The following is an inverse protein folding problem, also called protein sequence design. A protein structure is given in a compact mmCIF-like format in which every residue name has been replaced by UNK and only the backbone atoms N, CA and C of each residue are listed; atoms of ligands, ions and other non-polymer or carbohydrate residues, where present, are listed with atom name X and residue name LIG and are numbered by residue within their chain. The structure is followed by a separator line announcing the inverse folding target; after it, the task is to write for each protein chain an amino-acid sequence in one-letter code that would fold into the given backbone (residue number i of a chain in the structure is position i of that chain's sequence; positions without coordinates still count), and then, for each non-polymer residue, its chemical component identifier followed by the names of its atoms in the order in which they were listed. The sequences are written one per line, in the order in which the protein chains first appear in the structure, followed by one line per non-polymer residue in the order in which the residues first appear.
data_IF_655645341690
#
_entry.id   IF_655645341690
#
_cell.length_a   1.000
_cell.length_b   1.000
_cell.length_c   1.000
_cell.angle_alpha   90.00
_cell.angle_beta   90.00
_cell.angle_gamma   90.00
#
_symmetry.space_group_name_H-M   'P 1'
#
loop_
_entity.id
_entity.type
_entity.pdbx_description
1 polymer ?
#
# COMPACT_ATOMS: atom_id res chain seq x y z
N UNK A 1 1.84 29.77 -10.18
CA UNK A 1 2.40 28.48 -9.80
C UNK A 1 2.00 27.61 -8.26
N UNK A 2 1.05 27.28 -8.51
CA UNK A 2 0.69 27.01 -6.43
C UNK A 2 1.00 25.68 -6.33
N UNK A 3 2.01 25.41 -5.52
CA UNK A 3 2.64 24.14 -5.05
C UNK A 3 2.19 24.82 -3.13
N UNK A 4 1.48 23.77 -3.13
CA UNK A 4 1.19 24.21 -1.89
C UNK A 4 -0.49 23.12 -1.62
N UNK A 5 0.11 22.06 -0.97
CA UNK A 5 -1.22 21.59 -1.20
C UNK A 5 -2.29 21.77 0.23
N UNK A 6 -2.68 22.73 -0.10
CA UNK A 6 -4.06 23.08 1.03
C UNK A 6 -4.71 22.27 1.33
N UNK A 7 -5.00 21.52 2.17
CA UNK A 7 -5.91 20.28 2.40
C UNK A 7 -7.41 21.76 2.97
N UNK A 8 -8.21 22.02 2.38
CA UNK A 8 -8.98 23.01 2.85
C UNK A 8 -9.17 22.15 4.47
N UNK A 9 -9.80 23.11 5.28
CA UNK A 9 -10.11 22.69 6.34
C UNK A 9 -11.58 22.76 6.15
N UNK A 10 -12.23 23.28 5.38
CA UNK A 10 -13.29 22.57 4.75
C UNK A 10 -13.85 20.87 4.54
N UNK A 11 -12.55 20.01 4.35
CA UNK A 11 -12.75 18.61 4.32
C UNK A 11 -13.02 17.93 5.94
N UNK A 12 -12.00 18.66 6.55
CA UNK A 12 -12.01 18.01 7.84
C UNK A 12 -13.41 18.41 8.74
N UNK A 13 -13.82 19.94 8.46
CA UNK A 13 -14.97 20.75 8.66
C UNK A 13 -16.19 20.11 8.08
N UNK A 14 -16.07 19.02 7.24
CA UNK A 14 -17.33 18.56 6.01
C UNK A 14 -17.34 17.04 6.85
N UNK A 15 -16.40 16.50 7.14
CA UNK A 15 -16.04 15.45 8.08
C UNK A 15 -16.47 16.12 9.77
N UNK A 16 -16.37 16.87 10.24
CA UNK A 16 -16.64 17.34 11.70
C UNK A 16 -18.10 16.79 11.67
N UNK A 17 -18.50 15.90 12.99
CA UNK A 17 -20.00 15.34 13.07
C UNK A 17 -20.62 14.50 12.44
N UNK A 18 -19.52 13.64 11.26
CA UNK A 18 -20.08 12.86 10.78
C UNK A 18 -20.00 11.25 11.26
N UNK A 19 -20.43 10.35 11.74
CA UNK A 19 -19.43 8.92 11.60
C UNK A 19 -19.06 9.10 10.03
N UNK A 20 -17.13 8.80 10.41
CA UNK A 20 -16.23 8.24 8.79
C UNK A 20 -16.89 7.43 8.95
N UNK A 21 -17.55 5.99 9.60
CA UNK A 21 -18.10 4.90 9.21
C UNK A 21 -19.20 4.43 9.85
N UNK A 22 -20.38 4.56 9.41
CA UNK A 22 -21.49 4.13 9.59
C UNK A 22 -21.54 2.73 8.06
N UNK A 23 -21.50 1.46 8.72
CA UNK A 23 -22.09 0.65 7.56
C UNK A 23 -23.40 0.98 7.06
N UNK A 24 -23.35 1.85 5.82
CA UNK A 24 -24.89 2.08 5.29
C UNK A 24 -25.47 0.94 4.91
N UNK A 25 -26.27 0.04 5.73
CA UNK A 25 -27.18 -1.11 5.69
C UNK A 25 -28.12 -0.84 4.65
N UNK A 26 -27.84 -1.14 3.37
CA UNK A 26 -28.35 -1.45 1.93
C UNK A 26 -29.49 -2.09 2.54
N UNK A 27 -30.77 -1.07 2.94
CA UNK A 27 -32.18 -1.88 2.55
C UNK A 27 -31.92 -2.72 1.49
N UNK A 28 -32.80 -3.86 1.44
CA UNK A 28 -32.98 -5.14 0.61
C UNK A 28 -33.78 -4.45 -0.16
N UNK A 29 -33.53 -4.13 -1.67
CA UNK A 29 -34.64 -4.27 -2.70
C UNK A 29 -35.91 -4.79 -2.25
N UNK A 30 -36.74 -3.74 -2.11
CA UNK A 30 -38.56 -4.43 -2.25
C UNK A 30 -38.74 -5.59 -2.80
N UNK A 31 -38.71 -6.83 -2.61
CA UNK A 31 -39.21 -8.47 -2.95
C UNK A 31 -39.56 -7.66 -4.70
N UNK A 32 -38.56 -8.31 -5.95
CA UNK A 32 -38.83 -8.45 -6.96
C UNK A 32 -40.26 -9.35 -7.09
N UNK A 33 -41.41 -9.04 -8.22
CA UNK A 33 -42.28 -9.74 -8.19
C UNK A 33 -42.12 -11.39 -8.50
N UNK A 34 -42.27 -12.34 -8.17
CA UNK A 34 -42.19 -13.88 -7.96
C UNK A 34 -42.18 -14.02 -9.45
N UNK A 35 -40.99 -14.55 -10.32
CA UNK A 35 -40.76 -15.38 -11.71
C UNK A 35 -41.41 -16.74 -11.21
N UNK A 36 -42.35 -16.86 -12.50
CA UNK A 36 -42.77 -18.30 -12.34
C UNK A 36 -42.24 -19.62 -12.36
N UNK A 37 -42.80 -20.37 -11.71
CA UNK A 37 -42.00 -21.80 -11.82
C UNK A 37 -41.15 -22.37 -13.10
N UNK A 38 -40.53 -23.41 -13.20
CA UNK A 38 -40.00 -23.98 -14.28
C UNK A 38 -41.05 -25.27 -14.29
N UNK A 39 -41.20 -25.57 -15.77
CA UNK A 39 -41.76 -26.92 -15.86
C UNK A 39 -40.75 -27.95 -15.58
N UNK A 40 -40.90 -29.35 -15.00
CA UNK A 40 -39.97 -30.41 -14.87
C UNK A 40 -39.59 -30.75 -15.91
N UNK A 41 -38.44 -30.87 -15.95
CA UNK A 41 -37.36 -31.53 -17.36
C UNK A 41 -37.81 -33.15 -17.48
N UNK A 42 -37.57 -33.68 -18.65
CA UNK A 42 -38.27 -35.09 -18.64
C UNK A 42 -37.04 -36.16 -18.34
N UNK A 43 -37.40 -37.49 -18.09
CA UNK A 43 -36.44 -37.88 -17.16
C UNK A 43 -35.27 -38.98 -18.31
N UNK A 44 -34.47 -39.14 -17.68
CA UNK A 44 -33.13 -39.24 -18.65
C UNK A 44 -33.34 -40.71 -18.90
N UNK A 45 -33.77 -41.39 -20.22
CA UNK A 45 -33.44 -42.57 -20.97
C UNK A 45 -32.16 -43.04 -20.63
N UNK A 46 -32.32 -44.57 -19.86
CA UNK A 46 -31.04 -45.25 -20.04
C UNK A 46 -30.54 -45.68 -21.44
N UNK A 47 -29.20 -46.02 -21.57
CA UNK A 47 -28.67 -46.40 -22.57
C UNK A 47 -27.24 -47.70 -21.60
N UNK A 48 -27.93 -48.81 -22.69
CA UNK A 48 -27.53 -49.97 -22.51
C UNK A 48 -26.10 -49.77 -23.12
N UNK A 49 -25.08 -50.97 -22.46
CA UNK A 49 -24.26 -52.04 -22.67
C UNK A 49 -23.29 -51.84 -24.03
N UNK A 50 -22.17 -51.44 -23.94
CA UNK A 50 -21.37 -51.63 -24.92
C UNK A 50 -19.56 -52.47 -24.87
N UNK A 51 -19.49 -52.96 -25.03
CA UNK A 51 -18.80 -54.85 -24.23
C UNK A 51 -17.52 -54.13 -24.50
N UNK A 52 -16.19 -54.84 -23.51
CA UNK A 52 -14.98 -54.71 -23.47
C UNK A 52 -14.30 -55.70 -24.41
N UNK A 53 -12.86 -55.07 -25.49
CA UNK A 53 -12.28 -55.30 -26.26
C UNK A 53 -10.53 -55.13 -25.69
N UNK A 54 -10.22 -56.49 -25.28
CA UNK A 54 -8.78 -57.24 -24.82
C UNK A 54 -8.17 -56.46 -25.92
N UNK A 55 -6.92 -55.65 -25.52
CA UNK A 55 -5.88 -55.73 -26.82
C UNK A 55 -4.59 -55.91 -25.83
N UNK A 56 -3.86 -57.22 -25.72
CA UNK A 56 -2.58 -57.05 -25.51
C UNK A 56 -1.75 -56.81 -26.84
N UNK A 57 -0.62 -56.72 -26.89
CA UNK A 57 0.64 -56.96 -27.31
C UNK A 57 1.95 -56.52 -26.92
N UNK A 58 2.97 -56.74 -26.76
CA UNK A 58 4.54 -56.19 -26.24
C UNK A 58 4.95 -55.28 -27.49
N UNK A 59 5.92 -54.41 -27.18
CA UNK A 59 7.32 -54.95 -27.73
C UNK A 59 8.16 -54.48 -26.80
N UNK A 60 9.36 -54.90 -26.87
CA UNK A 60 10.73 -53.91 -25.64
C UNK A 60 11.27 -52.85 -26.70
N UNK A 61 11.78 -52.01 -25.86
CA UNK A 61 12.38 -50.59 -26.64
C UNK A 61 13.65 -50.76 -25.57
N UNK A 62 15.18 -50.72 -26.60
CA UNK A 62 16.24 -50.80 -26.26
C UNK A 62 16.93 -49.30 -25.72
N UNK A 63 18.00 -49.63 -24.54
CA UNK A 63 18.23 -48.38 -23.74
C UNK A 63 19.76 -48.57 -24.12
N UNK A 64 19.32 -47.52 -25.60
CA UNK A 64 21.38 -47.00 -26.18
C UNK A 64 21.53 -46.12 -25.08
N UNK A 65 22.81 -46.50 -24.51
CA UNK A 65 23.72 -45.31 -23.44
C UNK A 65 24.63 -44.67 -24.65
N UNK A 66 24.23 -43.73 -24.35
CA UNK A 66 24.95 -42.19 -25.05
C UNK A 66 26.08 -41.78 -24.17
N UNK A 67 27.36 -41.96 -24.63
CA UNK A 67 28.47 -41.27 -24.08
C UNK A 67 28.41 -39.96 -24.65
N UNK A 68 28.48 -38.97 -22.83
CA UNK A 68 28.22 -38.00 -23.12
C UNK A 68 30.08 -37.36 -23.10
N UNK A 69 30.23 -37.09 -24.21
CA UNK A 69 31.73 -36.42 -23.96
C UNK A 69 31.38 -35.10 -23.76
N UNK A 70 32.41 -34.74 -22.23
CA UNK A 70 32.57 -33.91 -21.50
C UNK A 70 33.48 -32.91 -21.94
N UNK A 71 32.96 -31.99 -22.83
CA UNK A 71 33.79 -30.67 -23.29
C UNK A 71 34.21 -29.85 -21.86
N UNK A 72 35.29 -29.66 -22.36
CA UNK A 72 35.74 -28.76 -20.87
C UNK A 72 35.46 -27.49 -21.54
N UNK A 73 34.73 -26.62 -20.68
CA UNK A 73 34.43 -25.21 -20.78
C UNK A 73 35.46 -24.69 -20.20
N UNK A 74 36.41 -23.57 -20.64
CA UNK A 74 37.60 -23.12 -20.21
C UNK A 74 37.15 -22.21 -18.39
N UNK A 75 37.90 -22.43 -17.10
CA UNK A 75 37.28 -21.96 -16.35
C UNK A 75 37.80 -20.47 -16.28
N UNK A 76 36.73 -19.74 -16.44
CA UNK A 76 36.43 -18.31 -16.09
C UNK A 76 36.78 -17.62 -15.03
N UNK A 77 38.58 -17.66 -14.12
CA UNK A 77 38.86 -17.44 -13.11
C UNK A 77 38.18 -15.81 -12.86
N UNK A 78 37.39 -16.16 -12.17
CA UNK A 78 36.03 -15.12 -11.24
C UNK A 78 37.14 -14.90 -9.96
N UNK A 79 38.30 -13.89 -9.85
CA UNK A 79 38.34 -13.38 -8.34
C UNK A 79 37.30 -13.18 -7.86
N UNK A 80 36.71 -14.38 -6.77
CA UNK A 80 36.68 -13.87 -5.60
C UNK A 80 36.85 -13.22 -5.28
N UNK A 81 36.89 -11.38 -4.91
CA UNK A 81 37.52 -10.89 -3.89
C UNK A 81 36.35 -11.37 -2.41
N UNK A 82 37.12 -11.86 -1.73
CA UNK A 82 36.92 -11.61 -0.35
C UNK A 82 36.12 -10.88 0.31
N UNK A 83 34.69 -10.85 -0.14
CA UNK A 83 33.64 -9.46 0.69
C UNK A 83 34.26 -9.45 2.14
N UNK A 84 35.10 -8.39 2.62
CA UNK A 84 35.66 -8.53 3.66
C UNK A 84 34.07 -8.66 4.93
N UNK A 85 34.45 -9.34 5.97
CA UNK A 85 33.18 -9.77 7.22
C UNK A 85 32.39 -8.21 7.15
N UNK A 86 31.39 -7.73 6.81
CA UNK A 86 30.30 -6.67 6.84
C UNK A 86 30.32 -6.96 8.70
N UNK A 87 30.63 -5.47 9.21
CA UNK A 87 30.36 -5.86 10.53
C UNK A 87 28.57 -5.80 10.92
N UNK A 88 28.07 -6.63 11.79
CA UNK A 88 26.56 -6.77 11.80
C UNK A 88 26.10 -4.88 12.04
N UNK A 89 25.14 -4.76 11.54
CA UNK A 89 24.76 -3.28 11.66
C UNK A 89 24.09 -3.14 13.46
N UNK A 90 23.77 -2.32 13.64
CA UNK A 90 23.58 -1.34 14.89
C UNK A 90 22.50 -0.44 15.10
N UNK A 91 21.04 -0.95 15.28
CA UNK A 91 19.81 0.00 14.98
C UNK A 91 20.44 1.03 16.29
N UNK A 92 20.45 2.24 15.87
CA UNK A 92 20.34 3.55 16.05
C UNK A 92 18.94 3.79 16.89
N UNK A 93 18.03 3.21 17.14
CA UNK A 93 17.10 3.28 17.82
C UNK A 93 16.01 2.37 18.06
N UNK A 94 15.20 2.21 18.94
CA UNK A 94 14.14 1.32 18.95
C UNK A 94 13.03 2.01 19.03
N UNK A 95 11.52 1.80 18.66
CA UNK A 95 10.47 2.27 19.65
C UNK A 95 9.83 0.78 19.69
N UNK A 96 8.98 1.69 20.92
CA UNK A 96 7.65 0.97 21.44
C UNK A 96 6.59 0.96 20.11
N UNK A 97 5.85 0.15 19.22
CA UNK A 97 4.77 0.49 18.13
C UNK A 97 3.73 -0.28 19.20
N UNK A 98 2.72 0.95 19.16
CA UNK A 98 1.17 0.55 19.40
C UNK A 98 0.30 0.10 18.32
N UNK A 99 0.13 -0.91 18.13
CA UNK A 99 -0.68 -1.07 16.51
C UNK A 99 -2.10 -1.25 17.33
N UNK A 100 -2.94 -0.35 16.43
CA UNK A 100 -4.59 -0.46 16.95
C UNK A 100 -5.39 -0.58 16.01
N UNK A 101 -6.01 -2.11 15.62
CA UNK A 101 -7.40 -2.19 14.69
C UNK A 101 -8.26 -1.89 15.08
N UNK A 102 -8.86 -1.56 13.69
CA UNK A 102 -10.24 -0.98 13.66
C UNK A 102 -11.04 -2.19 14.05
N UNK A 103 -12.36 -1.97 14.48
CA UNK A 103 -13.27 -2.46 15.40
C UNK A 103 -13.92 -3.47 13.76
N UNK A 104 -14.52 -4.34 14.23
CA UNK A 104 -15.14 -5.21 13.25
C UNK A 104 -15.97 -4.38 12.08
N UNK A 105 -17.20 -3.46 12.97
CA UNK A 105 -17.98 -2.77 12.09
C UNK A 105 -17.41 -1.70 11.35
N UNK A 106 -16.18 -1.24 11.18
CA UNK A 106 -14.84 -0.44 10.92
C UNK A 106 -14.36 -1.12 9.76
N UNK A 107 -14.51 -0.73 8.22
CA UNK A 107 -13.84 -1.14 7.63
C UNK A 107 -12.70 -0.56 7.61
N UNK A 108 -11.59 -1.72 7.94
CA UNK A 108 -9.83 -1.06 7.47
C UNK A 108 -9.07 -2.31 8.85
N UNK A 109 -7.83 -2.23 8.62
CA UNK A 109 -7.30 -3.17 9.41
C UNK A 109 -6.73 -2.19 10.83
N UNK A 110 -6.34 -1.22 11.14
CA UNK A 110 -5.66 -0.08 11.29
C UNK A 110 -4.09 0.67 11.57
N UNK A 111 -4.06 1.08 12.28
CA UNK A 111 -3.07 2.00 12.27
C UNK A 111 -1.63 1.51 13.51
N UNK A 112 -0.58 2.17 13.09
CA UNK A 112 0.88 2.17 13.77
C UNK A 112 1.27 3.31 14.58
N UNK A 113 1.59 3.22 15.86
CA UNK A 113 1.35 4.25 16.73
C UNK A 113 3.11 4.00 17.32
N UNK A 114 4.03 5.19 17.32
CA UNK A 114 4.92 5.72 18.21
C UNK A 114 4.53 6.66 19.46
N UNK A 115 4.87 6.35 20.75
CA UNK A 115 4.96 8.07 21.40
C UNK A 115 6.49 8.53 20.95
N UNK A 116 6.44 10.26 21.06
CA UNK A 116 7.59 10.49 21.46
C UNK A 116 7.79 11.69 22.31
N UNK A 117 8.73 11.67 23.23
CA UNK A 117 8.98 13.04 24.23
C UNK A 117 9.87 13.80 23.37
N UNK A 118 9.81 15.32 23.14
CA UNK A 118 10.35 16.47 22.58
C UNK A 118 10.43 17.34 23.59
N UNK A 119 11.54 17.89 23.37
CA UNK A 119 12.70 18.44 24.44
C UNK A 119 11.67 19.90 24.97
N UNK A 120 10.71 20.76 24.14
CA UNK A 120 9.80 21.52 24.59
C UNK A 120 8.27 21.17 24.90
N UNK A 121 7.90 19.22 24.33
CA UNK A 121 6.66 19.18 24.61
C UNK A 121 6.17 19.04 26.42
N UNK A 122 4.97 19.34 26.22
CA UNK A 122 4.21 19.59 27.67
C UNK A 122 3.96 18.40 28.35
N UNK A 123 3.67 16.91 27.04
CA UNK A 123 3.67 15.74 27.21
C UNK A 123 3.97 15.11 26.38
N UNK A 124 4.32 13.35 26.72
CA UNK A 124 4.72 12.86 25.58
C UNK A 124 3.56 12.93 24.04
N UNK A 125 4.17 12.87 22.69
CA UNK A 125 3.05 12.61 21.57
C UNK A 125 2.90 11.50 20.84
N UNK A 126 1.80 11.38 20.83
CA UNK A 126 1.70 10.32 19.58
C UNK A 126 1.41 10.23 18.58
N UNK A 127 2.40 9.54 17.59
CA UNK A 127 2.54 9.79 15.81
C UNK A 127 2.51 8.32 15.12
N UNK A 128 1.51 8.43 14.47
CA UNK A 128 1.00 7.53 13.12
C UNK A 128 2.36 7.44 12.53
N UNK A 129 2.45 6.30 11.60
CA UNK A 129 3.35 5.65 11.15
C UNK A 129 2.81 5.36 9.74
N UNK A 130 3.33 6.59 9.04
CA UNK A 130 2.91 6.92 7.22
C UNK A 130 3.71 7.27 6.56
N UNK A 131 4.05 5.89 5.88
CA UNK A 131 5.19 6.16 4.81
C UNK A 131 4.68 7.23 3.40
N UNK A 132 3.30 6.53 3.10
CA UNK A 132 2.91 7.76 1.74
C UNK A 132 2.48 8.73 2.32
N UNK A 133 2.35 9.09 3.49
CA UNK A 133 2.50 10.58 3.40
C UNK A 133 3.48 11.55 3.27
N UNK A 134 3.42 12.62 2.89
CA UNK A 134 4.46 13.03 1.86
C UNK A 134 5.31 14.40 2.70
N UNK A 135 4.98 14.22 3.88
CA UNK A 135 5.45 15.21 5.11
C UNK A 135 5.59 14.31 6.29
N UNK A 136 6.73 15.41 7.26
CA UNK A 136 6.33 14.71 8.89
C UNK A 136 5.32 15.91 9.06
N UNK A 137 4.29 15.46 9.91
CA UNK A 137 3.17 16.75 10.21
C UNK A 137 2.62 16.49 11.81
N UNK A 138 2.54 17.84 12.42
CA UNK A 138 1.81 17.59 13.54
C UNK A 138 0.51 18.30 13.43
N UNK A 139 -0.44 17.64 14.39
CA UNK A 139 -1.79 17.86 14.32
C UNK A 139 -2.05 19.52 15.26
N UNK A 140 -3.05 20.30 14.73
CA UNK A 140 -3.74 21.24 15.67
C UNK A 140 -3.16 21.26 16.95
N UNK A 141 -3.89 19.97 17.64
CA UNK A 141 -3.48 19.78 18.78
C UNK A 141 -2.06 19.07 19.13
N UNK A 142 -1.37 18.76 18.52
CA UNK A 142 -0.13 18.22 18.91
C UNK A 142 0.96 19.58 18.86
N UNK A 143 0.33 20.74 18.10
CA UNK A 143 0.80 22.19 17.95
C UNK A 143 0.96 23.12 19.51
N UNK A 144 0.02 22.48 20.37
CA UNK A 144 -0.66 23.62 21.52
C UNK A 144 0.22 22.57 22.49
N UNK A 145 0.45 21.47 22.07
CA UNK A 145 1.27 20.37 23.56
C UNK A 145 3.25 21.02 23.16
N UNK A 146 3.20 21.22 21.66
CA UNK A 146 4.83 21.77 21.60
C UNK A 146 4.68 23.23 22.09
N UNK A 147 5.13 23.40 23.37
CA UNK A 147 5.50 25.02 23.92
C UNK A 147 5.98 25.96 23.46
N UNK A 148 6.00 26.22 22.31
CA UNK A 148 6.36 27.55 21.45
C UNK A 148 5.80 29.29 22.78
N UNK A 149 6.78 28.95 23.54
CA UNK A 149 6.76 30.30 23.71
C UNK A 149 7.41 31.80 22.63
N UNK A 150 6.29 32.24 22.12
CA UNK A 150 6.83 33.83 20.97
C UNK A 150 5.66 33.13 19.83
N UNK A 151 5.22 33.01 18.97
CA UNK A 151 4.81 33.01 18.19
C UNK A 151 3.50 34.04 17.98
N UNK A 152 3.82 35.13 18.74
CA UNK A 152 3.05 36.36 18.70
C UNK A 152 2.61 37.24 17.13
N UNK A 153 1.82 36.85 16.51
CA UNK A 153 1.55 36.84 15.13
C UNK A 153 1.92 39.04 14.90
N UNK A 154 3.00 39.11 14.41
CA UNK A 154 3.14 40.78 14.22
C UNK A 154 3.57 40.52 12.65
N UNK A 155 3.20 40.44 11.49
CA UNK A 155 3.50 40.47 10.07
C UNK A 155 2.63 39.86 8.86
N UNK A 156 2.25 40.57 7.61
CA UNK A 156 2.59 40.05 6.70
C UNK A 156 1.58 38.56 6.00
N UNK A 157 0.53 38.93 5.25
CA UNK A 157 -0.50 38.03 4.86
C UNK A 157 0.01 36.46 4.26
N UNK A 158 0.83 36.24 3.83
CA UNK A 158 0.68 35.55 2.96
C UNK A 158 2.25 34.31 2.75
N UNK A 159 3.28 34.94 2.85
CA UNK A 159 4.88 34.22 3.21
C UNK A 159 4.65 33.70 4.71
N UNK A 160 4.47 34.65 5.91
CA UNK A 160 4.83 34.30 7.47
C UNK A 160 3.89 33.55 7.43
N UNK A 161 2.34 33.14 6.67
CA UNK A 161 1.43 32.27 6.96
C UNK A 161 1.78 30.96 6.91
N UNK A 162 2.54 30.94 5.84
CA UNK A 162 3.43 29.44 5.71
C UNK A 162 4.18 28.94 6.52
N UNK A 163 5.01 29.80 7.00
CA UNK A 163 6.26 29.51 8.17
C UNK A 163 5.75 29.45 9.39
N UNK A 164 4.51 30.05 9.92
CA UNK A 164 3.46 30.03 10.75
C UNK A 164 2.78 28.83 10.87
N UNK A 165 2.55 27.95 9.48
CA UNK A 165 2.23 26.68 9.75
C UNK A 165 2.90 25.27 9.68
N UNK A 166 4.56 25.65 10.26
CA UNK A 166 5.41 24.55 10.38
C UNK A 166 5.62 24.62 12.52
N UNK A 167 6.31 23.48 12.68
CA UNK A 167 6.76 23.36 14.04
C UNK A 167 8.02 22.85 13.92
N UNK A 168 9.02 22.83 14.57
CA UNK A 168 10.13 22.04 14.88
C UNK A 168 10.62 21.56 15.69
N UNK A 169 10.23 20.04 15.55
CA UNK A 169 10.44 18.84 16.30
C UNK A 169 12.15 18.66 16.45
N UNK A 170 12.47 19.20 17.91
CA UNK A 170 13.89 19.32 18.08
C UNK A 170 14.07 17.50 19.26
N UNK A 171 15.66 17.20 19.60
CA UNK A 171 16.33 16.88 20.33
C UNK A 171 14.66 15.55 20.96
N UNK A 172 14.16 14.70 19.64
CA UNK A 172 13.41 14.18 20.00
C UNK A 172 14.05 12.31 20.39
N UNK A 173 12.88 11.73 20.76
CA UNK A 173 12.68 10.37 21.57
C UNK A 173 12.27 9.32 21.15
N UNK A 174 12.33 8.14 21.63
CA UNK A 174 11.28 7.57 21.39
C UNK A 174 10.87 7.32 23.14
N UNK A 175 9.47 7.55 23.66
CA UNK A 175 8.98 7.00 24.83
C UNK A 175 9.51 5.72 25.16
N UNK A 176 9.50 5.15 26.09
CA UNK A 176 9.67 3.92 26.84
C UNK A 176 11.25 3.52 26.65
N UNK A 177 12.12 3.48 25.64
CA UNK A 177 13.22 3.09 25.27
C UNK A 177 13.91 4.12 25.57
N UNK A 178 13.67 5.37 25.37
CA UNK A 178 14.65 6.59 25.24
C UNK A 178 15.71 6.62 24.04
N UNK A 179 15.74 6.18 23.15
CA UNK A 179 16.26 5.69 22.29
C UNK A 179 16.23 7.47 21.45
N UNK A 180 17.76 8.20 21.17
CA UNK A 180 17.35 9.68 20.32
C UNK A 180 16.95 9.08 18.99
N UNK A 181 16.72 10.40 18.31
CA UNK A 181 16.42 10.09 17.15
C UNK A 181 16.79 11.63 16.62
N UNK A 182 17.86 11.64 15.45
CA UNK A 182 17.53 13.10 14.89
C UNK A 182 16.30 14.02 14.65
N UNK A 183 16.64 15.31 14.78
CA UNK A 183 15.59 16.24 15.01
C UNK A 183 14.79 16.09 13.61
N UNK A 184 13.86 16.05 13.32
CA UNK A 184 12.41 16.18 12.18
C UNK A 184 12.18 16.64 11.49
N UNK A 185 13.25 18.28 11.74
CA UNK A 185 13.59 19.44 11.05
C UNK A 185 11.97 20.18 11.35
N UNK A 186 11.15 20.73 10.57
CA UNK A 186 9.97 21.28 10.63
C UNK A 186 9.07 20.64 9.42
N UNK A 187 7.79 20.29 10.64
CA UNK A 187 6.94 19.65 10.65
C UNK A 187 5.85 20.18 10.35
N UNK A 188 5.10 20.25 9.19
CA UNK A 188 3.81 20.89 8.99
C UNK A 188 2.40 21.10 9.74
N UNK A 189 1.60 21.66 9.94
CA UNK A 189 1.14 21.76 11.14
C UNK A 189 -0.25 21.58 10.14
N UNK A 190 -1.56 20.38 9.99
CA UNK A 190 -2.28 20.19 9.64
C UNK A 190 -3.04 18.79 10.00
N UNK A 191 -4.51 18.75 10.00
CA UNK A 191 -5.15 17.75 10.04
C UNK A 191 -5.48 17.27 9.14
N UNK A 192 -5.47 15.60 9.75
CA UNK A 192 -5.73 14.82 8.35
C UNK A 192 -6.86 13.75 8.83
N UNK A 193 -7.63 13.28 7.96
CA UNK A 193 -8.90 12.38 8.50
C UNK A 193 -8.14 10.87 9.23
N UNK A 194 -6.96 10.40 9.18
CA UNK A 194 -6.97 9.54 9.91
C UNK A 194 -6.71 9.85 11.46
N UNK A 195 -6.28 10.93 12.01
CA UNK A 195 -5.95 11.76 13.10
C UNK A 195 -7.51 11.90 13.84
N UNK A 196 -8.72 11.91 12.97
CA UNK A 196 -9.93 11.81 13.06
C UNK A 196 -10.33 10.88 13.69
N UNK A 197 -10.41 9.65 12.57
CA UNK A 197 -10.49 8.26 13.10
C UNK A 197 -10.19 7.59 14.24
N UNK A 198 -8.57 7.81 14.47
CA UNK A 198 -7.88 7.29 15.90
C UNK A 198 -8.47 8.36 16.97
N UNK A 199 -9.48 9.09 16.56
CA UNK A 199 -9.74 9.97 17.83
C UNK A 199 -11.33 9.11 18.31
N UNK A 200 -11.75 9.02 17.49
CA UNK A 200 -13.25 8.20 17.18
C UNK A 200 -13.00 6.97 18.20
N UNK A 201 -11.81 6.49 17.93
CA UNK A 201 -11.40 5.25 18.89
C UNK A 201 -10.85 5.26 20.47
N UNK A 202 -11.03 7.09 20.34
CA UNK A 202 -10.30 7.06 21.69
C UNK A 202 -8.86 7.40 21.66
N UNK A 203 -8.18 7.61 20.88
CA UNK A 203 -6.92 7.88 20.68
C UNK A 203 -6.55 9.31 20.20
N UNK A 204 -5.56 10.28 20.99
CA UNK A 204 -5.31 11.25 20.62
C UNK A 204 -3.80 11.34 19.87
N UNK A 205 -4.21 11.11 18.57
CA UNK A 205 -2.97 11.62 17.54
C UNK A 205 -2.67 13.52 17.59
N UNK A 206 -1.24 13.30 17.80
CA UNK A 206 -0.48 14.47 18.01
C UNK A 206 0.01 14.77 16.42
N UNK A 207 0.68 14.25 15.69
CA UNK A 207 1.09 14.11 14.03
C UNK A 207 1.43 12.66 13.68
N UNK A 208 1.61 12.73 12.27
CA UNK A 208 2.28 11.41 11.38
C UNK A 208 3.46 11.81 11.09
N UNK A 209 4.54 10.61 11.53
CA UNK A 209 5.61 10.52 10.81
C UNK A 209 5.56 10.21 9.25
N UNK A 210 6.02 10.75 8.30
CA UNK A 210 5.84 10.92 6.91
C UNK A 210 7.01 10.32 6.24
N UNK A 211 7.13 10.10 4.70
CA UNK A 211 8.54 10.03 4.07
C UNK A 211 9.54 10.35 3.98
N UNK A 212 9.77 11.93 4.61
CA UNK A 212 11.14 12.35 5.11
C UNK A 212 11.41 11.73 6.31
N UNK A 213 10.95 11.06 7.48
CA UNK A 213 11.45 10.25 8.22
C UNK A 213 11.63 8.73 7.51
N UNK A 214 10.85 8.42 7.18
CA UNK A 214 11.14 6.64 6.24
C UNK A 214 12.42 6.80 5.39
N UNK A 215 12.41 8.48 4.64
CA UNK A 215 13.94 8.40 3.65
C UNK A 215 15.02 8.68 4.72
N UNK A 216 14.68 8.86 5.79
CA UNK A 216 15.79 9.56 6.47
C UNK A 216 16.74 7.60 7.50
N UNK A 217 15.99 6.86 7.56
CA UNK A 217 15.65 5.72 8.14
C UNK A 217 15.13 4.43 7.84
N UNK A 218 16.04 3.51 7.76
CA UNK A 218 14.98 2.27 7.66
C UNK A 218 14.45 1.79 8.83
N UNK A 219 13.38 1.37 8.79
CA UNK A 219 12.55 1.37 9.58
C UNK A 219 12.17 -0.20 9.60
N UNK A 220 12.22 -1.21 10.41
CA UNK A 220 12.29 -2.38 10.74
C UNK A 220 11.18 -2.65 11.79
N UNK A 221 9.87 -2.44 11.13
CA UNK A 221 8.53 -3.00 12.22
C UNK A 221 8.30 -4.52 12.71
N UNK A 222 8.60 -4.95 14.00
CA UNK A 222 8.21 -6.36 14.39
C UNK A 222 7.39 -6.18 15.25
N UNK A 223 5.95 -6.83 14.54
CA UNK A 223 4.80 -6.57 14.96
C UNK A 223 4.27 -7.73 16.67
N UNK A 224 4.86 -8.69 16.22
CA UNK A 224 5.38 -9.80 17.13
C UNK A 224 5.59 -9.47 18.57
N UNK A 225 6.93 -8.37 18.20
CA UNK A 225 7.42 -7.65 19.56
C UNK A 225 6.69 -6.23 20.05
N UNK A 226 5.93 -5.79 19.13
CA UNK A 226 5.44 -4.63 19.53
C UNK A 226 6.44 -3.18 19.16
N UNK A 227 7.37 -3.79 18.23
CA UNK A 227 8.45 -2.63 17.85
C UNK A 227 8.84 -2.24 16.85
N UNK A 228 9.18 -1.15 16.84
CA UNK A 228 10.13 -0.70 15.37
C UNK A 228 11.64 -0.47 15.43
N UNK A 229 12.64 -0.92 15.14
CA UNK A 229 13.97 -1.08 14.77
C UNK A 229 14.22 -0.27 14.23
N UNK A 230 15.12 0.95 14.05
CA UNK A 230 15.64 2.42 13.44
C UNK A 230 16.65 2.12 12.71
N UNK A 231 17.26 2.28 11.78
CA UNK A 231 18.43 1.95 11.01
C UNK A 231 18.98 3.29 10.12
N UNK A 232 19.88 3.43 10.31
CA UNK A 232 20.71 4.40 9.11
C UNK A 232 20.39 3.59 7.67
N UNK A 233 20.13 4.21 6.70
CA UNK A 233 19.33 3.80 5.06
C UNK A 233 20.40 2.80 4.70
N UNK A 234 20.02 1.96 4.41
CA UNK A 234 20.24 0.86 3.78
C UNK A 234 21.33 -0.51 5.21
N UNK A 235 21.08 -0.13 6.07
CA UNK A 235 21.80 -0.90 7.17
C UNK A 235 21.11 -1.91 7.79
N UNK A 236 19.46 -1.62 7.31
CA UNK A 236 18.39 -2.96 7.82
C UNK A 236 18.87 -3.61 7.08
N UNK A 237 19.28 -4.06 5.89
CA UNK A 237 19.40 -5.48 4.93
C UNK A 237 20.80 -5.75 5.09
N UNK A 238 21.86 -5.44 6.17
CA UNK A 238 22.88 -5.79 6.33
C UNK A 238 22.61 -7.17 8.08
N UNK A 239 21.47 -6.96 8.69
CA UNK A 239 21.24 -7.25 9.83
C UNK A 239 21.00 -9.21 9.27
N UNK A 240 21.45 -9.39 8.27
CA UNK A 240 21.41 -11.07 8.24
C UNK A 240 19.96 -11.75 8.80
N UNK A 241 18.92 -10.58 8.59
CA UNK A 241 17.28 -11.57 8.39
C UNK A 241 16.60 -12.25 7.75
N UNK A 242 17.39 -12.55 6.76
CA UNK A 242 17.06 -13.29 5.49
C UNK A 242 16.84 -14.97 5.59
N UNK A 243 17.01 -15.23 7.36
CA UNK A 243 16.51 -16.37 7.37
C UNK A 243 14.95 -16.14 7.58
N UNK A 244 14.32 -15.94 6.98
CA UNK A 244 12.98 -15.70 6.74
C UNK A 244 12.24 -14.54 6.68
N UNK A 245 12.32 -13.51 5.74
CA UNK A 245 12.18 -12.58 5.14
C UNK A 245 12.16 -12.65 4.07
N UNK A 246 11.00 -12.36 3.15
CA UNK A 246 11.38 -12.32 1.37
C UNK A 246 11.62 -11.27 1.35
N UNK A 247 12.90 -10.71 0.84
CA UNK A 247 13.11 -9.56 -0.01
C UNK A 247 12.07 -9.31 -1.54
N UNK A 248 11.79 -7.87 -1.51
CA UNK A 248 11.06 -7.12 -2.81
C UNK A 248 11.63 -6.58 -3.36
N UNK A 249 12.48 -6.30 -4.44
CA UNK A 249 12.87 -5.26 -4.77
C UNK A 249 11.77 -4.17 -5.34
N UNK A 250 11.98 -2.75 -4.86
CA UNK A 250 10.51 -1.65 -5.81
C UNK A 250 11.41 -0.95 -6.74
N UNK A 251 10.09 0.07 -6.43
CA UNK A 251 10.55 0.95 -7.49
C UNK A 251 10.12 2.25 -6.79
N UNK A 252 11.31 3.22 -7.18
CA UNK A 252 10.99 4.95 -7.13
C UNK A 252 9.98 5.61 -7.85
N UNK A 253 9.10 5.71 -7.22
CA UNK A 253 7.66 6.36 -7.92
C UNK A 253 7.89 7.76 -7.92
N UNK A 254 6.92 8.38 -8.94
CA UNK A 254 7.16 10.06 -8.62
C UNK A 254 6.61 10.41 -6.80
N UNK A 255 7.88 11.80 -6.46
CA UNK A 255 7.60 12.00 -5.05
C UNK A 255 8.56 11.31 -4.33
N UNK A 256 9.46 10.42 -4.71
CA UNK A 256 10.56 9.12 -4.43
C UNK A 256 9.47 8.45 -3.29
N UNK A 257 7.93 8.05 -3.89
CA UNK A 257 7.18 7.26 -3.00
C UNK A 257 7.75 5.37 -3.21
N UNK A 258 7.54 4.68 -2.74
CA UNK A 258 8.33 3.48 -2.55
C UNK A 258 6.74 3.00 -3.43
N UNK A 259 7.22 2.16 -4.88
CA UNK A 259 6.23 1.43 -5.65
C UNK A 259 6.75 -0.45 -5.78
N UNK A 260 5.56 -1.13 -5.22
CA UNK A 260 5.80 -2.73 -5.82
C UNK A 260 4.64 -2.86 -7.19
N UNK A 261 5.50 -4.44 -7.30
CA UNK A 261 4.44 -4.41 -8.20
C UNK A 261 2.99 -5.37 -7.49
N UNK A 262 1.77 -5.38 -7.99
CA UNK A 262 0.98 -6.11 -7.44
C UNK A 262 0.43 -6.77 -8.10
N UNK A 263 0.14 -8.19 -7.97
CA UNK A 263 -0.62 -9.21 -9.09
C UNK A 263 -2.26 -10.01 -8.37
N UNK A 264 -2.77 -9.52 -9.11
CA UNK A 264 -4.39 -9.25 -8.59
C UNK A 264 -5.34 -11.10 -9.39
N UNK A 265 -5.49 -11.67 -8.38
CA UNK A 265 -6.46 -12.67 -9.09
C UNK A 265 -7.99 -12.15 -8.12
N UNK A 266 -9.25 -12.05 -9.26
CA UNK A 266 -10.03 -11.92 -8.86
C UNK A 266 -10.95 -13.54 -8.24
N UNK A 267 -11.81 -13.01 -6.94
CA UNK A 267 -11.85 -14.13 -6.36
C UNK A 267 -13.70 -14.38 -6.76
N UNK A 268 -13.64 -15.66 -8.05
CA UNK A 268 -15.25 -16.12 -8.54
C UNK A 268 -15.59 -16.75 -7.54
N UNK A 269 -16.87 -16.97 -7.34
CA UNK A 269 -17.74 -17.80 -6.43
C UNK A 269 -18.20 -18.68 -7.80
N UNK A 270 -18.41 -18.63 -9.04
CA UNK A 270 -18.97 -19.21 -10.39
C UNK A 270 -17.50 -19.43 -11.27
N UNK A 271 -16.62 -19.45 -10.92
CA UNK A 271 -15.24 -20.03 -11.80
C UNK A 271 -15.14 -19.51 -13.08
N UNK A 272 -15.68 -18.48 -13.25
CA UNK A 272 -15.72 -17.50 -14.79
C UNK A 272 -14.88 -16.85 -14.92
N UNK A 273 -13.89 -15.79 -14.16
CA UNK A 273 -13.22 -14.29 -14.39
C UNK A 273 -11.72 -14.83 -14.70
N UNK A 274 -11.43 -14.54 -15.69
CA UNK A 274 -10.23 -15.07 -16.47
C UNK A 274 -8.84 -15.03 -15.63
N UNK A 275 -8.20 -16.04 -15.89
CA UNK A 275 -6.67 -16.75 -14.60
C UNK A 275 -5.87 -15.96 -14.78
N UNK A 276 -5.59 -14.91 -15.77
CA UNK A 276 -4.79 -13.83 -16.20
C UNK A 276 -4.06 -13.16 -15.10
N UNK A 277 -2.75 -13.74 -14.71
CA UNK A 277 -2.17 -12.92 -13.24
C UNK A 277 -2.25 -11.58 -13.76
N UNK A 278 -3.14 -9.97 -14.28
CA UNK A 278 -2.59 -9.23 -14.11
C UNK A 278 -1.49 -8.00 -13.13
N UNK A 279 -0.52 -7.43 -13.21
CA UNK A 279 0.11 -6.91 -12.69
C UNK A 279 -0.07 -5.86 -12.80
N UNK A 280 -0.08 -4.82 -11.63
CA UNK A 280 -0.31 -3.14 -11.75
C UNK A 280 0.89 -2.35 -10.92
N UNK A 281 0.81 -1.28 -10.93
CA UNK A 281 1.82 -0.86 -9.67
C UNK A 281 1.10 -0.91 -8.09
N UNK A 282 1.60 -0.77 -7.14
CA UNK A 282 1.16 -0.30 -6.07
C UNK A 282 2.27 0.35 -4.97
N UNK A 283 1.55 1.85 -4.92
CA UNK A 283 2.09 2.66 -4.05
C UNK A 283 1.97 1.75 -2.21
N UNK A 284 3.20 2.00 -1.85
CA UNK A 284 3.39 1.72 -0.36
C UNK A 284 2.84 2.79 0.79
N UNK A 285 1.75 2.71 1.38
CA UNK A 285 1.22 3.29 2.46
C UNK A 285 0.85 3.13 3.79
N UNK A 286 1.92 2.66 4.75
CA UNK A 286 1.66 2.22 6.33
C UNK A 286 0.65 3.44 6.95
N UNK A 287 0.21 3.99 6.30
CA UNK A 287 -1.26 4.77 6.87
C UNK A 287 -2.42 5.49 6.02
N UNK A 288 -2.37 4.10 4.84
CA UNK A 288 -3.88 4.11 4.78
C UNK A 288 -4.21 2.97 5.28
N UNK A 289 -5.64 2.79 5.80
CA UNK A 289 -5.96 1.95 6.77
C UNK A 289 -6.70 1.04 6.03
N UNK A 290 -6.98 0.91 4.51
CA UNK A 290 -7.20 0.09 3.18
C UNK A 290 -6.16 -0.04 1.82
N UNK A 291 -5.96 -1.12 1.20
CA UNK A 291 -5.70 -1.03 0.20
C UNK A 291 -6.71 -0.79 -0.92
N UNK A 292 -6.65 0.45 -1.47
CA UNK A 292 -7.24 0.88 -3.12
C UNK A 292 -6.60 0.78 -4.09
N UNK A 293 -7.85 -0.32 -4.97
CA UNK A 293 -7.49 -0.36 -6.39
C UNK A 293 -8.40 1.08 -7.22
N UNK A 294 -7.35 1.79 -8.22
CA UNK A 294 -7.90 2.46 -8.97
C UNK A 294 -8.75 1.83 -10.00
N UNK A 295 -9.76 2.78 -10.59
CA UNK A 295 -10.69 1.60 -11.56
C UNK A 295 -10.55 1.55 -12.71
N UNK A 296 -8.59 1.89 -13.21
CA UNK A 296 -8.12 0.91 -14.35
C UNK A 296 -7.71 -0.55 -13.72
N UNK A 297 -7.18 -0.55 -12.31
CA UNK A 297 -6.57 -1.87 -11.77
C UNK A 297 -7.58 -2.57 -11.29
N UNK A 298 -8.96 -2.27 -10.71
CA UNK A 298 -10.55 -2.82 -11.16
C UNK A 298 -10.89 -3.38 -12.32
N UNK A 299 -10.94 -3.18 -13.52
CA UNK A 299 -10.96 -3.41 -14.90
C UNK A 299 -10.38 -5.07 -15.08
N UNK A 300 -8.74 -5.12 -14.33
CA UNK A 300 -8.20 -6.13 -14.61
C UNK A 300 -8.88 -6.81 -13.58
N UNK A 301 -9.36 -7.08 -12.77
CA UNK A 301 -10.52 -7.71 -11.88
C UNK A 301 -11.72 -8.37 -12.47
N UNK A 302 -11.98 -7.63 -13.94
CA UNK A 302 -13.17 -8.01 -14.57
C UNK A 302 -14.61 -6.56 -14.20
N UNK A 303 -13.99 -5.83 -13.54
CA UNK A 303 -15.22 -4.85 -12.97
C UNK A 303 -15.14 -3.95 -14.65
N UNK A 304 -16.60 -3.98 -14.65
CA UNK A 304 -17.04 -2.34 -15.41
C UNK A 304 -16.55 -0.97 -15.51
N UNK A 305 -16.26 -0.17 -13.93
CA UNK A 305 -16.16 0.92 -13.86
C UNK A 305 -17.24 0.74 -12.71
N UNK A 306 -17.76 2.38 -11.98
CA UNK A 306 -18.37 2.92 -11.30
C UNK A 306 -19.83 2.24 -11.11
N UNK A 307 -20.15 1.95 -12.34
CA UNK A 307 -21.46 1.53 -12.28
C UNK A 307 -21.98 0.09 -12.44
N UNK A 308 -20.91 -0.61 -12.07
CA UNK A 308 -20.22 -2.01 -12.34
C UNK A 308 -21.88 -2.63 -11.01
N UNK A 309 -22.68 -3.70 -11.70
CA UNK A 309 -23.82 -3.77 -11.08
C UNK A 309 -23.20 -4.38 -9.70
N UNK A 310 -22.12 -5.66 -9.46
CA UNK A 310 -21.78 -6.50 -8.34
C UNK A 310 -21.11 -5.27 -7.58
N UNK A 311 -20.62 -3.69 -7.63
CA UNK A 311 -20.50 -2.88 -6.94
C UNK A 311 -21.59 -2.23 -6.40
N UNK A 312 -22.44 -2.23 -7.13
CA UNK A 312 -23.84 -1.16 -6.32
C UNK A 312 -24.62 -1.78 -5.02
N UNK A 313 -24.08 -2.72 -4.79
CA UNK A 313 -24.70 -3.35 -3.11
C UNK A 313 -23.60 -3.39 -2.21
N UNK A 314 -22.84 -3.34 -2.72
CA UNK A 314 -21.28 -3.26 -1.79
C UNK A 314 -21.36 -2.22 -0.59
N UNK A 315 -20.85 -2.48 0.41
CA UNK A 315 -20.39 -1.71 1.70
C UNK A 315 -19.09 -0.55 0.74
N UNK A 316 -19.26 0.84 1.60
CA UNK A 316 -18.25 1.27 0.77
C UNK A 316 -17.61 2.71 2.14
N UNK A 317 -16.29 2.90 1.52
CA UNK A 317 -15.73 3.45 2.13
C UNK A 317 -15.63 5.15 1.73
N UNK A 318 -15.10 6.12 2.54
CA UNK A 318 -14.76 7.94 2.28
C UNK A 318 -13.66 7.59 1.70
N UNK A 319 -12.77 8.56 1.03
CA UNK A 319 -11.22 8.50 0.64
C UNK A 319 -11.46 10.22 0.21
N UNK A 320 -10.58 10.82 0.29
CA UNK A 320 -10.59 12.11 -0.26
C UNK A 320 -10.26 11.56 -1.96
N UNK A 321 -10.79 12.49 -2.95
CA UNK A 321 -10.41 12.64 -4.13
C UNK A 321 -9.15 13.68 -4.88
N UNK A 322 -8.96 13.65 -6.03
CA UNK A 322 -7.86 14.19 -6.38
C UNK A 322 -8.75 15.74 -6.46
N UNK A 323 -9.77 16.41 -6.58
CA UNK A 323 -10.57 17.20 -6.01
C UNK A 323 -10.94 17.66 -5.08
N UNK A 324 -10.31 16.84 -3.92
CA UNK A 324 -10.29 17.51 -2.31
C UNK A 324 -11.91 17.05 -2.08
N UNK A 325 -12.75 16.52 -2.92
CA UNK A 325 -14.19 15.98 -2.46
C UNK A 325 -13.97 14.89 -2.22
N UNK A 326 -14.92 14.51 -0.66
CA UNK A 326 -15.27 12.70 -0.29
C UNK A 326 -15.51 12.37 -1.23
N UNK A 327 -15.37 10.94 -1.57
CA UNK A 327 -15.79 10.23 -2.89
C UNK A 327 -15.72 8.49 -1.94
N UNK A 328 -17.13 8.60 -2.21
CA UNK A 328 -17.33 6.91 -2.19
C UNK A 328 -16.96 5.57 -2.70
N UNK A 329 -16.29 4.97 -2.35
CA UNK A 329 -15.74 3.59 -2.72
C UNK A 329 -16.00 2.41 -2.21
N UNK A 330 -17.05 1.66 -2.97
CA UNK A 330 -17.01 0.01 -2.95
C UNK A 330 -15.91 -0.26 -2.25
N UNK A 331 -16.37 -1.24 -1.75
CA UNK A 331 -15.56 -2.77 -1.16
C UNK A 331 -15.79 -3.78 -1.84
N UNK A 332 -14.74 -4.71 -2.17
CA UNK A 332 -14.89 -5.76 -2.81
C UNK A 332 -14.25 -6.77 -2.04
N UNK A 333 -14.04 -8.31 -2.04
CA UNK A 333 -13.09 -9.46 -2.17
C UNK A 333 -12.25 -9.64 -2.98
N UNK A 334 -10.72 -9.48 -2.74
CA UNK A 334 -9.95 -9.82 -3.98
C UNK A 334 -8.86 -10.56 -3.70
N UNK A 335 -8.20 -11.51 -4.71
CA UNK A 335 -6.67 -12.06 -3.98
C UNK A 335 -5.67 -11.27 -4.62
N UNK A 336 -4.80 -10.42 -3.34
CA UNK A 336 -3.49 -9.74 -4.02
C UNK A 336 -2.38 -10.69 -3.52
N UNK A 337 -1.69 -10.20 -4.30
CA UNK A 337 0.23 -10.68 -4.24
C UNK A 337 1.14 -9.49 -4.17
N UNK A 338 2.09 -9.22 -3.17
CA UNK A 338 2.99 -8.26 -2.99
C UNK A 338 4.20 -8.96 -4.54
N UNK A 339 4.73 -8.45 -5.21
CA UNK A 339 5.30 -9.43 -5.65
C UNK A 339 6.83 -7.42 -6.15
N UNK A 340 8.14 -8.04 -6.26
CA UNK A 340 8.98 -7.65 -6.95
C UNK A 340 8.74 -7.01 -8.33
N UNK A 341 9.17 -6.19 -8.43
CA UNK A 341 9.22 -4.94 -9.59
C UNK A 341 10.79 -5.98 -10.20
N UNK A 342 10.71 -6.00 -11.66
CA UNK A 342 11.52 -6.47 -12.36
C UNK A 342 12.22 -5.38 -12.65
N UNK A 343 13.96 -6.12 -12.62
CA UNK A 343 14.99 -5.13 -13.22
C UNK A 343 14.70 -4.69 -14.66
N UNK A 344 15.26 -3.02 -14.67
CA UNK A 344 15.05 -2.13 -15.80
C UNK A 344 13.83 -1.85 -16.13
N UNK A 345 12.66 -1.81 -15.32
CA UNK A 345 11.35 -1.67 -15.75
C UNK A 345 10.85 -0.16 -15.06
N UNK A 346 10.58 0.72 -15.79
CA UNK A 346 10.31 1.78 -15.66
C UNK A 346 9.27 2.36 -16.60
N UNK A 347 8.82 3.68 -15.80
CA UNK A 347 7.85 4.31 -17.14
C UNK A 347 8.05 4.73 -18.37
N UNK A 348 7.05 4.01 -18.81
CA UNK A 348 6.56 4.16 -20.21
C UNK A 348 5.42 5.54 -20.93
N UNK A 349 6.14 6.74 -21.47
CA UNK A 349 4.93 7.22 -21.99
C UNK A 349 4.13 6.97 -23.11
N UNK A 350 3.29 7.23 -22.86
CA UNK A 350 2.16 6.98 -24.12
C UNK A 350 2.54 8.67 -25.10
N UNK A 351 3.13 7.37 -26.33
CA UNK A 351 2.70 8.15 -27.32
C UNK A 351 1.55 8.91 -28.07
N UNK A 352 1.67 9.98 -28.00
CA UNK A 352 0.61 10.87 -28.41
C UNK A 352 1.43 11.68 -29.82
N UNK A 353 0.12 12.37 -30.83
CA UNK A 353 1.01 12.41 -31.99
C UNK A 353 1.03 14.15 -31.55
N UNK A 354 1.72 14.72 -32.19
CA UNK A 354 2.30 16.53 -31.66
C UNK A 354 1.09 17.06 -31.64
N UNK A 355 0.20 16.79 -32.67
CA UNK A 355 -1.17 17.81 -33.07
C UNK A 355 -2.28 17.87 -31.63
N UNK A 356 -2.12 16.02 -31.15
CA UNK A 356 -3.07 16.02 -29.85
C UNK A 356 -2.20 16.36 -28.75
N UNK A 357 -0.96 16.49 -28.96
CA UNK A 357 -0.09 17.65 -27.47
C UNK A 357 -0.03 18.93 -27.25
N UNK A 358 -0.20 19.19 -28.77
CA UNK A 358 -0.56 21.04 -28.73
C UNK A 358 -1.84 21.39 -28.43
N UNK A 359 -3.06 20.15 -29.11
CA UNK A 359 -4.31 20.98 -28.85
C UNK A 359 -4.99 20.15 -27.48
N UNK A 360 -4.16 19.77 -26.80
CA UNK A 360 -4.81 19.16 -25.49
C UNK A 360 -4.26 19.86 -23.99
N UNK A 361 -2.78 20.31 -24.13
CA UNK A 361 -1.96 20.92 -23.47
C UNK A 361 -1.54 19.86 -22.18
N UNK A 362 0.05 19.40 -21.72
CA UNK A 362 0.37 18.76 -21.07
C UNK A 362 -0.08 17.21 -20.85
N UNK A 363 -0.85 16.95 -22.09
CA UNK A 363 -1.61 15.51 -21.89
C UNK A 363 -0.85 14.15 -22.17
N UNK A 364 0.62 14.56 -21.97
CA UNK A 364 1.20 13.24 -21.87
C UNK A 364 1.05 12.47 -20.90
N UNK A 365 0.30 11.41 -20.63
CA UNK A 365 0.15 10.13 -19.55
C UNK A 365 1.28 9.24 -19.64
N UNK A 366 1.77 8.59 -18.58
CA UNK A 366 2.72 7.45 -18.47
C UNK A 366 1.97 6.58 -18.04
N UNK A 367 2.40 5.05 -18.03
CA UNK A 367 2.33 3.56 -17.80
C UNK A 367 3.30 2.85 -16.96
N UNK A 368 3.29 1.84 -16.58
CA UNK A 368 4.31 0.96 -16.62
C UNK A 368 4.84 -0.18 -17.65
N UNK A 369 6.01 -0.42 -17.89
CA UNK A 369 5.91 -1.45 -18.76
C UNK A 369 5.46 -3.10 -17.83
N UNK A 370 5.21 -4.32 -18.77
CA UNK A 370 5.05 -5.73 -18.13
C UNK A 370 5.76 -5.35 -16.56
N UNK A 371 5.00 -5.67 -15.83
CA UNK A 371 5.36 -5.87 -14.14
C UNK A 371 5.00 -7.68 -13.83
N UNK A 372 4.77 -8.43 -14.93
CA UNK A 372 4.39 -9.56 -15.05
C UNK A 372 5.55 -10.14 -14.26
N UNK A 373 7.27 -10.01 -14.85
CA UNK A 373 8.16 -10.20 -14.80
C UNK A 373 8.98 -10.63 -13.50
N UNK A 374 8.35 -10.13 -12.01
CA UNK A 374 8.39 -10.47 -10.94
C UNK A 374 8.74 -12.03 -10.32
N UNK A 375 9.79 -12.53 -10.13
CA UNK A 375 10.11 -14.29 -9.38
C UNK A 375 9.56 -14.12 -8.53
N UNK A 376 9.72 -13.14 -7.48
CA UNK A 376 9.66 -12.68 -5.89
C UNK A 376 8.11 -12.62 -5.30
N UNK A 377 7.00 -13.07 -5.27
CA UNK A 377 5.58 -12.94 -4.78
C UNK A 377 5.66 -13.09 -3.18
N UNK A 378 4.58 -12.51 -2.57
CA UNK A 378 4.48 -12.61 -1.51
C UNK A 378 2.52 -12.65 -1.49
N UNK A 379 1.69 -14.03 -1.10
CA UNK A 379 0.23 -13.91 -1.64
C UNK A 379 0.10 -13.31 -0.31
N UNK A 380 -1.27 -12.75 -0.81
CA UNK A 380 -1.80 -12.48 0.63
C UNK A 380 -3.56 -13.03 0.20
N UNK A 381 -4.24 -13.63 1.65
CA UNK A 381 -5.32 -14.04 1.48
C UNK A 381 -6.41 -13.03 0.44
N UNK A 382 -7.27 -13.30 0.54
CA UNK A 382 -8.56 -12.73 0.35
C UNK A 382 -8.85 -11.47 1.51
N UNK A 383 -9.14 -10.23 0.80
CA UNK A 383 -8.38 -8.94 1.32
C UNK A 383 -9.39 -7.88 0.56
N UNK A 384 -10.26 -7.37 1.72
CA UNK A 384 -11.35 -6.13 1.45
C UNK A 384 -10.33 -5.15 0.80
N UNK A 385 -10.78 -5.02 -0.52
CA UNK A 385 -10.08 -3.54 -1.33
C UNK A 385 -11.07 -2.56 -1.59
N UNK A 386 -10.87 -1.50 -1.22
CA UNK A 386 -12.04 -0.38 -1.63
C UNK A 386 -11.47 0.04 -3.33
N UNK A 387 -12.61 0.31 -3.83
CA UNK A 387 -12.03 0.81 -5.73
C UNK A 387 -12.68 1.89 -5.68
N UNK A 388 -11.73 2.56 -6.34
CA UNK A 388 -11.62 4.25 -6.45
C UNK A 388 -10.70 4.98 -7.00
N UNK A 389 -10.87 6.29 -7.11
CA UNK A 389 -9.49 7.26 -7.59
C UNK A 389 -9.09 8.29 -6.29
N UNK A 390 -8.57 7.54 -5.33
CA UNK A 390 -8.03 8.19 -4.00
C UNK A 390 -7.34 9.85 -4.52
N UNK A 391 -6.89 10.50 -3.53
CA UNK A 391 -6.05 11.94 -3.60
C UNK A 391 -4.69 11.08 -3.65
N UNK A 392 -4.60 10.11 -2.52
CA UNK A 392 -3.47 9.62 -2.40
C UNK A 392 -2.50 9.17 -3.91
N UNK A 393 -3.47 8.55 -5.04
CA UNK A 393 -2.91 7.97 -6.09
C UNK A 393 -2.40 9.50 -7.19
N UNK A 394 -3.01 10.51 -7.15
CA UNK A 394 -2.54 11.40 -7.62
C UNK A 394 -1.24 12.12 -7.44
N UNK A 395 -0.52 11.49 -6.09
CA UNK A 395 1.32 11.36 -6.21
C UNK A 395 2.50 10.93 -7.30
N UNK A 396 0.96 9.46 -8.18
CA UNK A 396 1.66 9.60 -9.37
C UNK A 396 1.61 10.00 -10.90
N UNK A 397 1.11 11.46 -10.70
CA UNK A 397 1.37 12.30 -10.97
C UNK A 397 2.96 13.20 -11.21
N UNK A 398 3.70 13.25 -12.69
CA UNK A 398 4.63 13.69 -12.86
C UNK A 398 4.68 14.82 -13.40
N UNK A 399 5.44 15.99 -13.29
CA UNK A 399 5.47 17.52 -13.88
C UNK A 399 5.88 17.13 -15.51
N UNK A 400 6.85 16.52 -15.50
CA UNK A 400 7.46 16.25 -16.76
C UNK A 400 6.77 15.68 -17.95
N UNK A 401 6.18 14.14 -17.07
CA UNK A 401 5.68 13.02 -18.35
C UNK A 401 4.02 13.46 -18.04
N UNK A 402 3.57 13.85 -17.12
CA UNK A 402 1.93 14.12 -16.62
C UNK A 402 1.38 13.25 -16.16
N UNK A 403 0.14 13.45 -16.16
CA UNK A 403 -0.63 12.56 -15.13
C UNK A 403 -0.58 10.81 -15.25
N UNK A 404 -0.39 9.67 -14.43
CA UNK A 404 -0.13 8.59 -14.43
C UNK A 404 -1.30 7.94 -15.07
N UNK A 405 -1.72 6.88 -16.05
CA UNK A 405 -3.22 6.97 -16.84
C UNK A 405 -3.05 4.88 -16.50
N UNK A 406 -1.89 4.59 -16.16
CA UNK A 406 -1.77 3.02 -15.53
C UNK A 406 -3.03 2.36 -14.58
N UNK A 407 -3.18 1.27 -14.40
CA UNK A 407 -3.75 0.48 -13.22
C UNK A 407 -2.57 0.71 -11.93
N UNK A 408 -3.41 0.68 -11.04
CA UNK A 408 -2.27 1.45 -9.55
C UNK A 408 -3.38 1.36 -8.61
N UNK A 409 -2.49 0.84 -7.06
CA UNK A 409 -3.58 0.68 -5.79
C UNK A 409 -2.49 1.27 -5.40
N UNK A 410 -3.32 1.77 -3.94
CA UNK A 410 -2.37 2.29 -2.14
C UNK A 410 -2.29 1.05 -1.93
N UNK A 411 -1.11 0.29 -1.27
CA UNK A 411 -0.79 -0.60 -0.74
C UNK A 411 -1.44 -0.13 1.02
N UNK A 412 -2.50 -0.54 1.81
CA UNK A 412 -2.87 -0.30 2.79
C UNK A 412 -2.41 -1.25 3.93
N UNK A 413 -2.94 -0.89 5.10
CA UNK A 413 -2.62 -1.73 6.62
C UNK A 413 -3.59 -3.00 6.45
N UNK A 414 -4.64 -3.27 5.17
CA UNK A 414 -5.27 -4.28 5.44
C UNK A 414 -4.09 -5.85 4.88
N UNK A 415 -3.51 -4.84 3.77
CA UNK A 415 -2.38 -6.14 3.51
C UNK A 415 -0.84 -6.10 4.88
N UNK A 416 -0.62 -4.97 4.76
CA UNK A 416 0.49 -5.02 5.64
C UNK A 416 0.32 -5.59 7.01
N UNK A 417 -0.28 -5.71 7.50
CA UNK A 417 -0.74 -5.88 8.54
C UNK A 417 -0.58 -7.84 8.57
N UNK A 418 -0.71 -8.25 7.50
CA UNK A 418 -0.77 -9.51 7.43
C UNK A 418 1.19 -10.34 7.64
N UNK A 419 1.56 -9.00 7.54
CA UNK A 419 2.94 -9.16 7.77
C UNK A 419 3.71 -9.19 9.30
N UNK A 420 4.14 -10.43 9.86
CA UNK A 420 4.60 -10.27 11.19
C UNK A 420 5.95 -9.65 11.26
N UNK A 421 6.18 -8.98 10.00
CA UNK A 421 7.44 -8.27 10.12
C UNK A 421 7.59 -7.63 8.82
N UNK A 422 7.76 -6.01 8.98
CA UNK A 422 7.78 -5.30 7.63
C UNK A 422 9.06 -4.43 7.65
N UNK A 423 9.94 -4.50 7.57
CA UNK A 423 11.24 -3.69 6.85
C UNK A 423 11.42 -2.74 5.81
N UNK A 424 11.30 -1.30 6.02
CA UNK A 424 10.95 -0.56 4.74
C UNK A 424 12.39 0.60 4.86
N UNK A 425 12.88 0.38 3.75
CA UNK A 425 13.70 1.15 3.02
C UNK A 425 13.60 2.16 1.90
N UNK A 426 13.31 3.10 1.93
CA UNK A 426 12.94 3.75 1.10
C UNK A 426 13.61 4.99 0.43
N UNK A 427 14.83 5.17 0.71
CA UNK A 427 15.60 5.54 -0.21
C UNK A 427 16.43 4.65 -0.58
N UNK A 428 16.23 3.34 -0.66
CA UNK A 428 16.56 2.32 -2.22
C UNK A 428 15.60 2.12 -3.05
N UNK A 429 14.27 1.96 -1.92
CA UNK A 429 13.03 1.76 -2.72
C UNK A 429 13.27 0.10 -2.77
N UNK A 430 13.00 -0.34 -1.55
CA UNK A 430 13.15 -1.68 -0.98
C UNK A 430 12.35 -2.30 0.26
N UNK A 431 11.81 -3.08 0.20
CA UNK A 431 10.70 -3.81 1.16
C UNK A 431 11.24 -5.41 1.76
N UNK A 432 11.38 -5.20 2.98
CA UNK A 432 11.57 -7.26 3.29
C UNK A 432 10.51 -7.65 4.02
N UNK A 433 9.61 -8.58 3.74
CA UNK A 433 8.54 -9.26 4.49
C UNK A 433 8.80 -10.76 4.72
N UNK A 434 8.22 -10.54 6.32
CA UNK A 434 7.96 -11.80 7.01
C UNK A 434 6.49 -11.92 6.70
N UNK A 435 5.95 -12.85 5.58
CA UNK A 435 4.37 -13.27 5.65
C UNK A 435 4.39 -14.00 6.93
N UNK A 436 3.27 -13.70 7.76
CA UNK A 436 2.53 -13.98 8.95
C UNK A 436 1.42 -15.15 8.68
N UNK A 437 0.30 -15.22 9.72
CA UNK A 437 -1.01 -15.82 8.88
C UNK A 437 -1.37 -15.21 8.43
N UNK A 438 -1.52 -16.08 7.10
CA UNK A 438 -2.65 -15.81 5.84
C UNK A 438 -3.81 -15.90 6.11
N UNK A 439 -4.53 -14.66 6.45
CA UNK A 439 -6.12 -14.76 6.62
C UNK A 439 -6.44 -14.18 5.66
N UNK A 440 -7.47 -14.97 5.47
CA UNK A 440 -8.85 -14.35 4.31
C UNK A 440 -9.47 -13.56 4.81
N UNK A 441 -9.80 -12.17 4.66
CA UNK A 441 -10.61 -11.35 5.60
C UNK A 441 -12.10 -12.31 5.66
N UNK A 442 -12.29 -12.19 6.64
CA UNK A 442 -13.96 -13.54 6.67
C UNK A 442 -15.20 -12.65 5.97
N UNK A 443 -15.89 -12.66 4.87
CA UNK A 443 -16.89 -11.82 4.75
C UNK A 443 -17.51 -10.57 5.55
N UNK A 444 -17.97 -9.47 4.54
CA UNK A 444 -18.17 -8.57 6.00
C UNK A 444 -19.80 -9.18 5.94
#
# INVERSE_FOLDING_TARGET
MADGWVFDQGIAGRWRGKPIVEAVKVEAPAEAPAVPEPEPDPEPQSRENEEAEEVEVADEAEVVAAEVEVVASPSSSATEEAQEPQSPAVALGAARVEMVRLPDEVLGAGFEFVQLEVAKGLQPLTFMLGSGFPSNAVTSRGRELIDIEGAKFTGGWLSEAQAANKVGLEDVRFLGTGSKIDDLGDCSVMDFPQAQLAEQLGIEVHGILGKPFFTKYDVDLDRYRARADIYAPGEAALQGFYSGVKHLPGLELPQNNLGLAVKGAAVSEEGGLPETPSAFIGLLDSSAAHTVLNWEAAKLFGFSGPTDPRLAAAAKVLAASATGQAEEMPVTLVRLSLCSVPEGVGPKILSVSKEEFESRGSANGWVFEDLSGGDECIDFGAINVAIGNPLALSVLEDSKIGPFKGAAAIIGQDVLFQADRLVMNMKDSQIWLKPGEIRDSPEM
#
